data_IF_533317457645
#
_entry.id   IF_533317457645
#
_cell.length_a   1.000
_cell.length_b   1.000
_cell.length_c   1.000
_cell.angle_alpha   90.00
_cell.angle_beta   90.00
_cell.angle_gamma   90.00
#
_symmetry.space_group_name_H-M   'P 1'
#
loop_
_entity.id
_entity.type
_entity.pdbx_description
1 polymer ?
#
# COMPACT_ATOMS: atom_id res chain seq x y z
N UNK A 1 -2.08 17.01 -10.71
CA UNK A 1 -1.86 15.64 -10.47
C UNK A 1 -2.09 14.84 -9.15
N UNK A 2 -1.34 14.33 -8.56
CA UNK A 2 -0.81 13.93 -7.00
C UNK A 2 -2.40 13.16 -6.38
N UNK A 3 -3.22 14.17 -6.43
CA UNK A 3 -4.45 14.55 -5.70
C UNK A 3 -5.67 13.53 -6.37
N UNK A 4 -5.39 14.20 -7.86
CA UNK A 4 -6.63 13.52 -9.39
C UNK A 4 -6.16 12.27 -9.10
N UNK A 5 -4.56 11.58 -8.92
CA UNK A 5 -4.19 10.14 -9.17
C UNK A 5 -5.07 9.30 -7.57
N UNK A 6 -4.58 10.31 -6.53
CA UNK A 6 -5.33 8.99 -5.29
C UNK A 6 -6.37 9.14 -5.21
N UNK A 7 -7.61 10.33 -5.62
CA UNK A 7 -8.72 10.06 -5.89
C UNK A 7 -8.93 9.06 -7.18
N UNK A 8 -8.59 8.78 -7.81
CA UNK A 8 -8.80 7.63 -9.35
C UNK A 8 -8.21 6.59 -8.27
N UNK A 9 -7.54 6.29 -7.31
CA UNK A 9 -7.20 4.97 -6.56
C UNK A 9 -8.56 4.53 -5.65
N UNK A 10 -8.60 6.02 -5.31
CA UNK A 10 -9.84 5.60 -4.31
C UNK A 10 -11.33 5.56 -4.87
N UNK A 11 -11.79 5.91 -6.13
CA UNK A 11 -12.67 5.45 -6.89
C UNK A 11 -12.65 3.64 -7.77
N UNK A 12 -11.51 3.65 -7.81
CA UNK A 12 -11.01 1.99 -8.47
C UNK A 12 -11.53 1.46 -6.91
N UNK A 13 -10.97 1.73 -5.83
CA UNK A 13 -11.49 1.07 -4.69
C UNK A 13 -12.80 0.86 -3.69
N UNK A 14 -13.73 1.73 -4.93
CA UNK A 14 -15.36 1.99 -4.37
C UNK A 14 -15.45 2.90 -3.03
N UNK A 15 -14.20 3.85 -2.73
CA UNK A 15 -14.22 4.79 -1.27
C UNK A 15 -14.61 6.42 -1.97
N UNK A 16 -15.11 6.54 -3.54
CA UNK A 16 -15.53 7.72 -3.92
C UNK A 16 -16.58 6.85 -5.35
N UNK A 17 -17.37 7.84 -5.36
CA UNK A 17 -18.20 7.32 -6.44
C UNK A 17 -17.48 8.25 -7.71
N UNK A 18 -16.68 9.57 -7.87
CA UNK A 18 -16.00 10.34 -8.78
C UNK A 18 -14.73 10.63 -8.21
N UNK A 19 -13.82 11.51 -9.48
CA UNK A 19 -13.29 12.15 -8.86
C UNK A 19 -13.67 13.61 -8.52
N UNK A 20 -13.52 14.66 -8.12
CA UNK A 20 -13.52 15.90 -8.09
C UNK A 20 -13.77 16.72 -9.08
N UNK A 21 -12.98 16.42 -10.12
CA UNK A 21 -13.04 17.29 -11.64
C UNK A 21 -12.70 16.28 -12.44
N UNK A 22 -13.03 16.42 -13.78
CA UNK A 22 -12.18 15.63 -14.61
C UNK A 22 -11.14 15.86 -14.94
N UNK A 23 -10.39 14.76 -15.54
CA UNK A 23 -9.05 15.36 -16.10
C UNK A 23 -9.22 15.54 -17.45
N UNK A 24 -7.83 16.84 -17.11
CA UNK A 24 -7.35 17.27 -18.75
C UNK A 24 -7.36 16.54 -19.52
N UNK A 25 -7.00 16.40 -20.82
CA UNK A 25 -6.76 15.46 -21.75
C UNK A 25 -5.21 15.03 -21.54
N UNK A 26 -4.28 16.13 -21.06
CA UNK A 26 -2.95 15.93 -21.42
C UNK A 26 -2.89 15.41 -19.34
N UNK A 27 -3.69 15.21 -18.97
CA UNK A 27 -3.21 14.50 -17.16
C UNK A 27 -3.69 12.76 -17.35
N UNK A 28 -4.67 12.64 -18.16
CA UNK A 28 -4.45 11.22 -18.69
C UNK A 28 -3.62 10.65 -19.24
N UNK A 29 -2.39 10.66 -19.68
CA UNK A 29 -1.40 10.10 -19.89
C UNK A 29 -0.38 9.93 -18.95
N UNK A 30 -0.16 10.92 -17.63
CA UNK A 30 0.42 11.30 -16.46
C UNK A 30 -0.22 10.50 -15.73
N UNK A 31 -1.49 10.27 -15.71
CA UNK A 31 -2.12 9.53 -14.77
C UNK A 31 -1.52 7.94 -15.09
N UNK A 32 -2.23 7.71 -16.57
CA UNK A 32 -1.41 6.26 -17.11
C UNK A 32 0.11 5.58 -16.28
N UNK A 33 0.83 6.73 -16.76
CA UNK A 33 2.76 6.55 -16.10
C UNK A 33 2.91 6.56 -14.63
N UNK A 34 1.91 7.54 -13.56
CA UNK A 34 1.90 6.72 -12.67
C UNK A 34 1.55 5.49 -12.31
N UNK A 35 0.41 4.87 -12.96
CA UNK A 35 -0.20 3.56 -12.37
C UNK A 35 0.61 2.86 -12.64
N UNK A 36 1.56 2.57 -14.19
CA UNK A 36 2.07 2.18 -14.40
C UNK A 36 3.62 2.05 -13.76
N UNK A 37 3.92 2.68 -13.08
CA UNK A 37 5.21 3.21 -12.44
C UNK A 37 5.46 2.64 -11.35
N UNK A 38 3.84 2.64 -10.66
CA UNK A 38 3.27 2.15 -8.91
C UNK A 38 3.09 0.49 -9.07
N UNK A 39 2.76 0.01 -10.06
CA UNK A 39 2.64 -0.52 -10.30
C UNK A 39 1.10 -1.69 -10.25
N UNK A 40 0.31 -1.05 -10.48
CA UNK A 40 -1.49 -0.48 -9.68
C UNK A 40 -1.95 -0.12 -11.36
N UNK A 41 -1.66 -0.44 -12.52
CA UNK A 41 -2.51 -0.08 -13.66
C UNK A 41 -3.82 -0.59 -14.05
N UNK A 42 -3.93 -2.16 -13.77
CA UNK A 42 -4.79 -2.54 -13.28
C UNK A 42 -6.07 -2.15 -12.23
N UNK A 43 -5.77 -2.03 -11.64
CA UNK A 43 -6.53 -1.20 -10.21
C UNK A 43 -6.59 0.07 -10.70
N UNK A 44 -6.04 1.05 -11.24
CA UNK A 44 -6.21 2.75 -11.77
C UNK A 44 -7.48 2.32 -12.90
N UNK A 45 -7.45 1.19 -13.86
CA UNK A 45 -8.20 0.76 -14.83
C UNK A 45 -9.47 0.86 -15.09
N UNK A 46 -10.00 -0.22 -13.78
CA UNK A 46 -11.05 -0.22 -13.00
C UNK A 46 -11.59 1.20 -12.29
N UNK A 47 -10.87 2.41 -12.02
CA UNK A 47 -11.58 3.57 -11.70
C UNK A 47 -11.70 4.06 -12.60
N UNK A 48 -10.87 4.09 -14.09
CA UNK A 48 -11.32 4.71 -15.54
C UNK A 48 -13.09 4.21 -15.81
N UNK A 49 -12.53 3.19 -15.88
CA UNK A 49 -14.05 2.10 -16.03
C UNK A 49 -15.35 2.86 -15.15
N UNK A 50 -14.73 3.25 -14.23
CA UNK A 50 -16.04 3.94 -13.29
C UNK A 50 -16.62 5.30 -14.13
N UNK A 51 -15.55 5.37 -14.21
CA UNK A 51 -15.44 7.22 -14.47
C UNK A 51 -15.86 7.35 -15.95
N UNK A 52 -16.31 6.26 -16.74
CA UNK A 52 -17.16 6.72 -17.88
C UNK A 52 -18.55 6.51 -17.99
N UNK A 53 -18.92 5.73 -16.63
CA UNK A 53 -20.28 5.79 -16.27
C UNK A 53 -20.96 7.45 -15.97
N UNK A 54 -19.76 8.30 -15.87
CA UNK A 54 -20.01 9.86 -16.01
C UNK A 54 -19.63 10.38 -16.89
N UNK A 55 -19.59 9.92 -17.82
CA UNK A 55 -18.95 10.54 -19.34
C UNK A 55 -17.88 11.03 -19.20
N UNK A 56 -16.67 10.70 -18.47
CA UNK A 56 -15.09 10.95 -18.41
C UNK A 56 -14.72 10.33 -18.91
N UNK A 57 -14.00 10.54 -20.39
CA UNK A 57 -13.15 9.67 -20.86
C UNK A 57 -12.42 10.45 -21.17
N UNK A 58 -10.72 9.01 -21.51
CA UNK A 58 -9.73 9.88 -21.84
C UNK A 58 -9.33 9.23 -23.37
N UNK A 59 -8.30 10.17 -23.93
CA UNK A 59 -7.86 9.82 -25.37
C UNK A 59 -8.22 8.29 -25.45
N UNK A 60 -8.53 8.16 -26.57
CA UNK A 60 -9.13 6.28 -27.18
C UNK A 60 -7.66 5.60 -27.17
N UNK A 61 -6.57 6.21 -27.77
CA UNK A 61 -5.36 5.09 -28.13
C UNK A 61 -4.92 4.97 -26.29
N UNK A 62 -4.87 5.92 -26.07
CA UNK A 62 -4.57 5.83 -24.47
C UNK A 62 -4.98 4.78 -23.83
N UNK A 63 -6.97 4.84 -23.54
CA UNK A 63 -7.75 3.93 -22.98
C UNK A 63 -7.57 2.74 -23.58
N UNK A 64 -7.04 2.21 -24.10
CA UNK A 64 -6.72 0.93 -25.39
C UNK A 64 -5.40 0.40 -24.79
N UNK A 65 -3.89 1.10 -24.60
CA UNK A 65 -2.79 0.61 -24.07
C UNK A 65 -3.10 0.31 -22.62
N UNK A 66 -4.02 1.48 -22.13
CA UNK A 66 -4.27 1.34 -20.18
C UNK A 66 -5.00 -0.27 -19.69
N UNK A 67 -6.02 -0.50 -20.99
CA UNK A 67 -6.74 -1.83 -20.99
C UNK A 67 -5.74 -3.16 -20.67
N UNK A 68 -5.15 -2.71 -22.45
CA UNK A 68 -3.88 -4.06 -22.50
C UNK A 68 -3.45 -4.25 -21.11
N UNK A 69 -2.82 -3.59 -20.69
CA UNK A 69 -1.74 -3.61 -19.49
C UNK A 69 -2.46 -4.09 -18.71
N UNK A 70 -3.82 -3.88 -18.21
CA UNK A 70 -4.50 -4.20 -17.10
C UNK A 70 -5.06 -5.50 -17.67
N UNK A 71 -4.84 -6.04 -18.63
CA UNK A 71 -5.32 -7.53 -18.42
C UNK A 71 -3.94 -8.18 -18.36
N UNK A 72 -2.92 -7.46 -18.54
CA UNK A 72 -1.38 -8.41 -17.92
C UNK A 72 -1.40 -8.54 -16.85
N UNK A 73 -1.59 -7.30 -15.94
CA UNK A 73 -1.23 -7.37 -14.41
C UNK A 73 -2.75 -8.03 -13.58
N UNK A 74 -3.46 -7.93 -14.19
CA UNK A 74 -4.59 -8.71 -13.56
C UNK A 74 -5.09 -9.97 -13.00
N UNK A 75 -3.99 -10.72 -12.05
CA UNK A 75 -4.37 -11.73 -11.45
C UNK A 75 -4.30 -10.99 -9.84
N UNK A 76 -5.06 -10.45 -9.40
CA UNK A 76 -4.91 -9.31 -8.57
C UNK A 76 -5.65 -9.68 -6.96
N UNK A 77 -6.94 -10.47 -7.34
CA UNK A 77 -7.57 -11.35 -6.52
C UNK A 77 -6.92 -11.97 -5.45
N UNK A 78 -6.06 -12.68 -5.90
CA UNK A 78 -5.09 -13.99 -4.95
C UNK A 78 -4.24 -12.91 -4.16
N UNK A 79 -4.82 -12.86 -2.55
CA UNK A 79 -3.82 -11.95 -2.03
C UNK A 79 -2.72 -13.21 -1.65
N UNK A 80 -1.41 -13.08 -2.74
CA UNK A 80 -0.39 -13.95 -2.13
C UNK A 80 -0.23 -14.07 -0.59
N UNK A 81 -0.13 -15.26 0.15
CA UNK A 81 0.06 -15.40 1.18
C UNK A 81 1.37 -14.99 0.75
N UNK A 82 1.90 -13.83 1.87
CA UNK A 82 3.31 -13.03 1.56
C UNK A 82 4.21 -14.07 2.62
N UNK A 83 5.23 -14.71 2.39
CA UNK A 83 5.70 -15.26 2.85
C UNK A 83 7.03 -14.89 3.46
N UNK A 84 7.11 -14.87 4.76
CA UNK A 84 8.15 -14.42 5.80
C UNK A 84 9.38 -14.07 4.76
N UNK A 85 10.14 -13.03 4.32
CA UNK A 85 11.35 -12.49 3.96
C UNK A 85 12.42 -12.05 5.20
N UNK A 86 13.93 -12.49 5.20
CA UNK A 86 14.81 -12.33 5.92
C UNK A 86 15.11 -10.58 6.06
N UNK A 87 14.77 -9.97 7.23
CA UNK A 87 15.09 -8.44 6.96
C UNK A 87 16.93 -8.06 7.19
N UNK A 88 17.30 -7.13 6.23
CA UNK A 88 18.87 -6.56 5.80
C UNK A 88 19.31 -6.24 7.44
N UNK A 89 18.48 -5.82 8.17
CA UNK A 89 19.39 -5.71 9.62
C UNK A 89 19.09 -6.80 10.39
N UNK A 90 20.50 -6.80 10.80
CA UNK A 90 20.86 -8.45 11.24
C UNK A 90 19.99 -8.18 12.96
N UNK A 91 19.67 -7.24 13.45
CA UNK A 91 19.68 -7.49 14.93
C UNK A 91 17.69 -7.70 14.60
N UNK A 92 17.02 -6.78 13.59
CA UNK A 92 16.11 -7.08 13.59
C UNK A 92 15.51 -8.61 13.00
N UNK A 93 16.26 -9.08 11.74
CA UNK A 93 16.20 -10.00 11.45
C UNK A 93 16.13 -11.37 12.33
N UNK A 94 17.11 -11.24 13.53
CA UNK A 94 17.38 -12.58 14.62
C UNK A 94 16.19 -12.44 15.48
N UNK A 95 15.33 -11.53 15.69
CA UNK A 95 13.93 -10.94 16.64
C UNK A 95 13.04 -11.47 15.46
N UNK A 96 12.96 -10.92 14.22
CA UNK A 96 11.84 -11.83 13.30
C UNK A 96 11.65 -13.03 13.10
N UNK A 97 13.10 -13.92 12.94
CA UNK A 97 13.14 -15.69 13.58
C UNK A 97 12.60 -15.72 14.29
N UNK A 98 12.94 -15.23 15.58
CA UNK A 98 12.08 -15.64 16.48
C UNK A 98 10.61 -15.77 16.88
N UNK A 99 10.03 -14.09 16.32
CA UNK A 99 8.49 -14.29 16.04
C UNK A 99 7.92 -15.21 15.33
N UNK A 100 8.57 -15.86 13.74
CA UNK A 100 8.46 -16.74 13.32
C UNK A 100 8.21 -18.28 13.78
N UNK A 101 9.75 -18.42 14.64
CA UNK A 101 9.47 -19.61 15.42
C UNK A 101 8.32 -19.69 16.52
N UNK A 102 8.25 -18.82 17.54
CA UNK A 102 7.47 -19.00 18.29
C UNK A 102 5.53 -18.92 17.42
N UNK A 103 5.70 -19.07 16.54
CA UNK A 103 3.92 -18.69 15.86
C UNK A 103 4.33 -20.42 14.74
N UNK A 104 5.45 -21.22 14.05
CA UNK A 104 5.27 -22.38 13.90
C UNK A 104 4.27 -22.92 13.66
N UNK A 105 4.33 -23.19 15.42
CA UNK A 105 2.87 -24.43 16.11
C UNK A 105 1.40 -23.93 15.65
N UNK A 106 1.52 -22.09 15.28
CA UNK A 106 -0.02 -21.79 15.56
C UNK A 106 -0.63 -21.86 14.09
N UNK A 107 -0.05 -22.50 13.20
CA UNK A 107 0.05 -22.01 11.61
C UNK A 107 -0.62 -20.93 11.01
N UNK A 108 -0.88 -20.62 9.83
CA UNK A 108 -1.16 -19.06 9.24
C UNK A 108 -2.15 -18.50 9.72
N UNK A 109 -1.46 -17.28 10.73
CA UNK A 109 -2.42 -16.68 11.30
C UNK A 109 -2.37 -15.39 10.58
N UNK A 110 -3.76 -14.19 10.73
CA UNK A 110 -3.79 -13.36 10.31
C UNK A 110 -2.57 -12.77 10.71
N UNK A 111 -2.12 -12.85 11.96
CA UNK A 111 -1.74 -11.39 12.58
C UNK A 111 0.06 -11.74 12.23
N UNK A 112 0.26 -13.00 11.80
CA UNK A 112 2.12 -13.50 10.57
C UNK A 112 2.09 -12.87 9.48
N UNK A 113 1.12 -12.83 9.00
CA UNK A 113 0.23 -12.30 7.41
C UNK A 113 0.39 -11.15 7.26
N UNK A 114 -0.42 -10.17 7.93
CA UNK A 114 0.45 -8.39 8.06
C UNK A 114 1.50 -8.63 8.43
N UNK A 115 2.15 -8.82 9.69
CA UNK A 115 3.29 -8.68 10.44
C UNK A 115 4.59 -9.12 8.77
N UNK A 116 4.09 -10.31 8.28
CA UNK A 116 5.02 -10.83 6.92
C UNK A 116 5.00 -9.41 5.69
N UNK A 117 3.76 -8.86 5.42
CA UNK A 117 3.62 -8.04 4.66
C UNK A 117 4.25 -6.62 4.49
N UNK A 118 3.91 -6.07 6.42
CA UNK A 118 4.73 -4.96 6.78
C UNK A 118 6.54 -5.02 6.68
N UNK A 119 7.06 -6.24 7.03
CA UNK A 119 8.52 -6.82 6.64
C UNK A 119 8.77 -6.28 5.23
N UNK A 120 8.02 -6.93 4.19
CA UNK A 120 8.44 -6.59 2.94
C UNK A 120 8.12 -4.77 2.60
N UNK A 121 7.16 -4.05 3.25
CA UNK A 121 6.74 -2.62 2.58
C UNK A 121 7.69 -2.14 3.33
N UNK A 122 8.50 -2.83 4.68
CA UNK A 122 9.57 -2.01 5.13
C UNK A 122 10.94 -2.10 4.85
N UNK A 123 11.06 -3.15 4.03
CA UNK A 123 12.28 -3.78 3.06
C UNK A 123 12.86 -2.63 2.06
N UNK A 124 11.33 -2.98 1.23
CA UNK A 124 11.46 -2.48 0.83
C UNK A 124 11.21 -0.78 0.34
N UNK A 125 10.79 -0.14 1.46
CA UNK A 125 10.64 1.41 1.62
C UNK A 125 12.37 1.98 2.03
N UNK A 126 12.87 0.85 2.90
CA UNK A 126 14.53 1.38 3.42
C UNK A 126 15.72 1.34 2.22
N UNK A 127 15.21 -0.08 1.31
CA UNK A 127 16.69 -0.61 0.65
C UNK A 127 16.83 -0.63 -0.78
N UNK A 128 14.85 -0.34 -0.98
CA UNK A 128 14.70 0.00 -2.79
C UNK A 128 13.64 0.91 -3.20
N UNK A 129 13.03 0.90 -3.66
CA UNK A 129 11.50 1.74 -4.05
C UNK A 129 10.51 0.82 -3.74
N UNK A 130 9.91 1.37 -2.83
CA UNK A 130 8.26 0.73 -2.72
C UNK A 130 7.41 1.40 -3.61
N UNK A 131 6.80 0.44 -4.33
CA UNK A 131 5.56 0.68 -5.61
C UNK A 131 4.25 0.59 -4.56
N UNK A 132 3.21 1.36 -5.02
CA UNK A 132 1.45 1.33 -4.18
C UNK A 132 1.35 0.12 -4.31
N UNK A 133 1.77 -0.95 -4.89
CA UNK A 133 1.09 -2.13 -4.99
C UNK A 133 0.97 -2.92 -3.67
N UNK A 134 2.54 -2.61 -3.31
CA UNK A 134 2.24 -3.42 -1.41
C UNK A 134 1.43 -2.85 -0.75
N UNK A 135 1.67 -1.27 -1.25
CA UNK A 135 0.38 -0.84 -0.07
C UNK A 135 -1.28 -1.29 -0.35
N UNK A 136 -1.37 -1.49 -1.72
CA UNK A 136 -2.55 -2.14 -2.10
C UNK A 136 -3.06 -3.58 -1.53
N UNK A 137 -1.87 -4.02 -1.22
CA UNK A 137 -2.36 -5.38 -0.82
C UNK A 137 -2.57 -5.62 0.88
N UNK A 138 -1.71 -4.41 1.01
CA UNK A 138 -1.91 -4.00 3.12
C UNK A 138 -3.57 -3.72 3.01
N UNK A 139 -3.88 -2.54 2.11
CA UNK A 139 -5.32 -2.24 2.05
C UNK A 139 -6.31 -3.40 1.64
N UNK A 140 -6.20 -4.21 1.09
CA UNK A 140 -6.81 -5.19 0.80
C UNK A 140 -6.80 -6.33 1.88
N UNK A 141 -5.66 -6.71 2.45
CA UNK A 141 -5.66 -7.28 3.78
C UNK A 141 -6.37 -6.84 4.81
N UNK A 142 -6.09 -5.97 5.23
CA UNK A 142 -6.81 -5.24 6.30
C UNK A 142 -8.69 -4.98 6.44
N UNK A 143 -9.07 -5.10 4.71
CA UNK A 143 -10.47 -5.02 4.19
C UNK A 143 -11.45 -6.42 4.68
N UNK A 144 -10.01 -7.35 4.46
CA UNK A 144 -10.52 -8.69 4.66
C UNK A 144 -11.11 -8.98 5.75
N UNK A 145 -11.00 -8.42 7.05
CA UNK A 145 -11.14 -8.15 8.32
C UNK A 145 -12.39 -8.44 9.06
N UNK A 146 -13.28 -8.49 8.23
CA UNK A 146 -14.58 -8.78 8.43
C UNK A 146 -15.20 -10.61 8.21
N UNK A 147 -14.53 -10.65 8.70
CA UNK A 147 -15.37 -12.15 9.37
C UNK A 147 -14.63 -13.72 9.47
N UNK A 148 -12.84 -13.72 8.69
CA UNK A 148 -12.27 -14.64 8.76
C UNK A 148 -11.03 -14.25 8.97
N UNK A 149 -10.34 -12.97 8.96
CA UNK A 149 -8.67 -12.41 8.90
C UNK A 149 -8.89 -11.41 10.32
N UNK A 150 -8.97 -11.65 11.79
CA UNK A 150 -8.93 -10.59 12.73
C UNK A 150 -7.55 -11.32 13.27
N UNK A 151 -6.48 -10.24 13.41
CA UNK A 151 -4.98 -9.91 13.68
C UNK A 151 -5.57 -10.16 14.88
N UNK A 152 -4.72 -10.34 16.45
CA UNK A 152 -4.54 -9.90 17.45
C UNK A 152 -3.89 -9.24 17.68
N UNK A 153 -4.50 -7.77 17.97
CA UNK A 153 -3.93 -6.85 17.58
C UNK A 153 -3.04 -6.20 18.84
N UNK A 154 -3.15 -7.10 19.86
CA UNK A 154 -2.18 -7.10 21.22
C UNK A 154 -1.12 -7.33 20.51
N UNK A 155 -1.11 -8.66 20.43
CA UNK A 155 0.09 -9.52 19.74
C UNK A 155 0.98 -8.88 19.11
N UNK A 156 0.02 -8.41 17.95
CA UNK A 156 0.59 -7.37 16.41
C UNK A 156 1.84 -6.40 16.75
N UNK A 157 0.91 -5.57 17.87
CA UNK A 157 1.55 -4.61 18.17
C UNK A 157 2.53 -4.59 19.16
N UNK A 158 3.02 -6.01 19.91
CA UNK A 158 3.68 -6.40 21.08
C UNK A 158 4.98 -6.83 19.69
N UNK A 159 4.95 -7.53 18.59
CA UNK A 159 5.87 -8.06 17.78
C UNK A 159 6.12 -6.64 17.11
N UNK A 160 5.29 -6.05 16.20
CA UNK A 160 6.07 -4.33 16.30
C UNK A 160 7.25 -3.69 16.95
N UNK A 161 6.63 -3.46 18.37
CA UNK A 161 7.91 -3.21 19.52
C UNK A 161 8.96 -3.94 18.92
N UNK A 162 8.73 -5.28 19.65
CA UNK A 162 9.94 -5.99 19.45
C UNK A 162 10.63 -5.56 18.22
N UNK A 163 10.60 -5.65 16.80
CA UNK A 163 10.85 -5.33 15.88
C UNK A 163 11.47 -3.84 15.55
N UNK A 164 10.88 -2.63 16.38
CA UNK A 164 11.29 -1.73 16.31
C UNK A 164 10.54 -0.71 15.07
N UNK A 165 9.42 -1.35 14.70
CA UNK A 165 8.58 -1.15 13.33
C UNK A 165 7.39 -0.03 13.87
N UNK A 166 7.08 -0.49 14.91
CA UNK A 166 5.44 -0.15 15.11
C UNK A 166 5.54 1.70 14.85
N UNK A 167 6.46 2.45 15.01
CA UNK A 167 6.31 3.78 14.12
C UNK A 167 6.33 3.98 12.35
N UNK A 168 6.65 3.20 12.03
CA UNK A 168 6.98 3.06 10.71
C UNK A 168 5.53 2.55 10.22
N UNK A 169 4.79 1.22 10.79
CA UNK A 169 3.49 1.00 10.18
C UNK A 169 2.40 1.74 10.66
N UNK A 170 2.56 2.99 11.75
CA UNK A 170 2.07 4.18 11.80
C UNK A 170 1.87 5.24 10.59
N UNK A 171 3.05 5.54 10.46
CA UNK A 171 3.40 6.16 8.78
C UNK A 171 2.24 4.72 7.22
N UNK A 172 2.49 3.90 7.68
CA UNK A 172 1.95 2.96 6.58
C UNK A 172 -0.08 3.40 6.61
N UNK A 173 -0.27 3.27 7.93
CA UNK A 173 -0.87 3.70 8.05
C UNK A 173 -2.38 4.43 7.59
N UNK A 174 -1.42 5.70 8.22
CA UNK A 174 -1.71 7.17 7.08
C UNK A 174 -1.53 7.33 6.18
N UNK A 175 -0.81 6.52 5.06
CA UNK A 175 -0.59 6.42 3.95
C UNK A 175 -1.88 5.86 3.36
N UNK A 176 -2.15 4.78 3.72
CA UNK A 176 -3.59 3.89 3.63
C UNK A 176 -4.37 4.85 3.26
N UNK A 177 -5.03 5.42 4.96
CA UNK A 177 -6.07 6.56 5.20
C UNK A 177 -6.40 7.31 3.93
N UNK A 178 -4.96 7.96 3.59
CA UNK A 178 -4.77 9.14 2.38
C UNK A 178 -4.52 8.91 1.60
N UNK A 179 -4.47 7.75 0.74
CA UNK A 179 -3.57 7.46 -0.52
C UNK A 179 -5.30 6.70 -1.15
N UNK A 180 -5.56 5.40 -0.46
CA UNK A 180 -6.71 4.38 -0.71
C UNK A 180 -7.90 4.46 0.49
N UNK A 181 -8.23 5.29 1.28
CA UNK A 181 -9.50 5.78 2.34
C UNK A 181 -9.76 4.67 3.14
N UNK A 182 -8.39 3.99 3.55
CA UNK A 182 -8.98 3.01 4.33
C UNK A 182 -9.22 3.73 5.96
N UNK A 183 -10.43 2.97 6.25
CA UNK A 183 -11.20 3.26 7.68
C UNK A 183 -10.21 3.05 8.69
N UNK A 184 -10.57 3.76 9.93
CA UNK A 184 -9.81 3.41 11.23
C UNK A 184 -9.89 1.99 11.81
N UNK A 185 -11.44 1.99 11.52
CA UNK A 185 -11.65 0.35 12.46
C UNK A 185 -11.01 -0.81 11.42
N UNK A 186 -10.01 -0.49 10.86
CA UNK A 186 -9.28 -1.80 9.94
C UNK A 186 -7.89 -1.18 10.60
N UNK A 187 -7.79 -0.56 11.15
CA UNK A 187 -5.86 -0.37 11.02
C UNK A 187 -5.70 -0.61 12.75
N UNK A 188 -4.71 -1.64 12.94
CA UNK A 188 -4.40 -2.45 14.06
C UNK A 188 -3.34 -1.20 14.70
N UNK A 189 -3.09 -0.05 14.28
CA UNK A 189 -2.85 0.48 14.86
C UNK A 189 -2.60 2.33 14.49
N UNK A 190 -2.72 3.35 15.60
CA UNK A 190 -3.13 4.71 15.25
C UNK A 190 -2.01 4.81 13.57
N UNK A 191 -2.38 5.82 13.08
CA UNK A 191 -2.02 6.59 11.93
C UNK A 191 -1.35 8.01 12.70
N UNK A 192 0.22 7.56 12.01
CA UNK A 192 0.66 9.07 12.48
C UNK A 192 1.09 10.16 10.93
N UNK A 193 -0.10 11.17 11.42
CA UNK A 193 0.37 11.71 9.90
C UNK A 193 1.97 12.32 9.50
N UNK A 194 2.98 12.83 10.60
CA UNK A 194 4.24 13.44 10.07
C UNK A 194 4.67 12.80 9.49
N UNK A 195 5.10 10.98 10.08
CA UNK A 195 5.35 9.62 9.29
C UNK A 195 5.21 9.21 7.87
N UNK A 196 3.69 9.52 7.74
CA UNK A 196 3.16 9.42 6.43
C UNK A 196 3.36 10.16 5.77
N UNK A 197 3.47 11.51 5.73
CA UNK A 197 3.65 12.41 5.10
C UNK A 197 4.96 12.68 4.16
N UNK A 198 5.82 12.17 5.61
CA UNK A 198 7.24 12.09 4.77
C UNK A 198 7.35 10.64 4.07
N UNK A 199 6.55 9.82 4.44
CA UNK A 199 6.71 8.58 3.46
C UNK A 199 6.17 8.37 2.48
N UNK A 200 5.10 8.76 2.23
CA UNK A 200 4.11 9.74 1.02
C UNK A 200 4.94 10.20 -0.01
N UNK A 201 6.42 11.30 0.22
CA UNK A 201 7.05 12.11 -0.23
C UNK A 201 7.93 11.32 -0.96
N UNK A 202 8.39 10.35 -0.25
CA UNK A 202 9.54 9.32 -0.49
C UNK A 202 8.84 8.17 -1.81
N UNK A 203 7.62 8.12 -1.45
CA UNK A 203 6.88 6.75 -2.59
C UNK A 203 6.90 8.09 -3.76
N UNK A 204 6.47 8.77 -3.53
CA UNK A 204 6.13 9.87 -4.68
C UNK A 204 7.41 10.26 -5.34
N UNK A 205 9.13 10.08 -5.21
CA UNK A 205 9.74 10.30 -5.32
C UNK A 205 10.16 12.00 -5.27
N UNK A 206 9.38 12.75 -4.47
CA UNK A 206 9.46 14.11 -3.88
C UNK A 206 11.20 14.17 -2.89
N UNK A 207 10.85 13.43 -2.05
CA UNK A 207 12.09 13.15 -1.15
C UNK A 207 13.51 13.17 -1.67
N UNK A 208 14.23 14.24 -1.42
CA UNK A 208 16.00 14.26 -1.39
C UNK A 208 16.72 13.84 -0.20
N UNK A 209 17.31 12.96 -0.38
CA UNK A 209 18.24 12.50 0.88
C UNK A 209 17.57 11.55 1.75
N UNK A 210 16.98 10.53 1.46
CA UNK A 210 16.26 9.09 2.02
C UNK A 210 17.13 9.18 3.17
N UNK A 211 18.21 8.37 2.91
CA UNK A 211 19.10 7.85 3.53
C UNK A 211 19.11 8.41 5.00
N UNK A 212 19.51 9.62 4.63
CA UNK A 212 19.70 10.25 6.71
C UNK A 212 18.20 10.79 7.10
N UNK A 213 17.69 11.18 6.48
CA UNK A 213 16.15 11.16 6.98
C UNK A 213 15.26 9.85 7.64
N UNK A 214 15.07 8.84 7.01
CA UNK A 214 15.06 7.44 7.29
C UNK A 214 15.09 7.08 8.66
N UNK A 215 16.58 7.70 9.20
CA UNK A 215 17.35 7.34 10.36
C UNK A 215 16.43 8.36 11.37
N UNK A 216 15.78 9.34 11.54
CA UNK A 216 15.39 10.45 12.07
C UNK A 216 13.97 9.93 12.38
N UNK A 217 13.16 9.82 11.29
CA UNK A 217 11.94 9.70 11.27
C UNK A 217 10.94 8.55 11.74
N UNK A 218 11.81 7.39 11.05
CA UNK A 218 11.46 5.40 11.39
C UNK A 218 12.10 5.20 12.54
N UNK A 219 12.72 5.43 13.22
CA UNK A 219 13.54 4.97 14.27
C UNK A 219 13.56 5.94 15.82
#
# INVERSE_FOLDING_TARGET
MQKLFFELIRVALGRLDCVDRAPLTEEWPELYRLAKHHGIAGTCYQGVEKLFEFGLRGPQDLMLDWMEESEETFDADVIELYTPIPMKNPLRNRQWKRIQHDNVNLGPSATMHLLSLLVHIHEQFVYDRLPLLLMLDAYRLLRQIDGHFEPDVADFNRNLRKLSMLHFTQGVMWVLEEVMGLERRYMPCEPSEKKGRFMLSVIMGEAKGIRQMLKKYLY
#
